data_IF_589899518921
#
_entry.id   IF_589899518921
#
_cell.length_a   1.000
_cell.length_b   1.000
_cell.length_c   1.000
_cell.angle_alpha   90.00
_cell.angle_beta   90.00
_cell.angle_gamma   90.00
#
_symmetry.space_group_name_H-M   'P 1'
#
loop_
_entity.id
_entity.type
_entity.pdbx_description
1 polymer ?
#
# COMPACT_ATOMS: atom_id res chain seq x y z
N UNK A 1 -9.57 -12.89 7.42
CA UNK A 1 -11.01 -13.21 6.41
C UNK A 1 -10.77 -14.52 6.01
N UNK A 2 -12.38 -14.77 5.72
CA UNK A 2 -12.91 -15.74 5.02
C UNK A 2 -12.32 -16.06 3.29
N UNK A 3 -12.14 -17.11 2.89
CA UNK A 3 -12.45 -17.01 1.65
C UNK A 3 -13.69 -16.95 0.79
N UNK A 4 -14.03 -16.78 -0.04
CA UNK A 4 -15.62 -16.73 -0.53
C UNK A 4 -16.26 -17.76 -1.53
N UNK A 5 -17.29 -18.20 -0.42
CA UNK A 5 -17.96 -19.45 -1.09
C UNK A 5 -19.04 -19.17 -1.58
N UNK A 6 -19.32 -18.03 -3.22
CA UNK A 6 -20.58 -17.48 -3.61
C UNK A 6 -20.25 -17.04 -4.89
N UNK A 7 -21.31 -16.02 -4.94
CA UNK A 7 -21.07 -15.28 -6.27
C UNK A 7 -20.19 -13.79 -6.22
N UNK A 8 -19.46 -13.51 -7.13
CA UNK A 8 -18.73 -12.63 -6.89
C UNK A 8 -18.81 -11.01 -7.66
N UNK A 9 -18.52 -10.57 -7.02
CA UNK A 9 -19.22 -9.13 -7.22
C UNK A 9 -18.40 -8.28 -8.67
N UNK A 10 -19.14 -8.65 -10.01
CA UNK A 10 -17.89 -7.92 -10.82
C UNK A 10 -17.66 -6.72 -11.13
N UNK A 11 -18.11 -5.60 -10.19
CA UNK A 11 -17.29 -4.13 -10.25
C UNK A 11 -15.65 -4.36 -9.27
N UNK A 12 -15.02 -5.43 -8.47
CA UNK A 12 -14.36 -5.95 -7.59
C UNK A 12 -13.19 -6.72 -8.18
N UNK A 13 -12.14 -7.28 -7.74
CA UNK A 13 -11.37 -7.60 -8.03
C UNK A 13 -11.36 -9.29 -7.23
N UNK A 14 -10.28 -9.97 -7.69
CA UNK A 14 -10.00 -11.17 -7.03
C UNK A 14 -9.29 -12.18 -7.24
N UNK A 15 -8.86 -12.52 -6.12
CA UNK A 15 -7.85 -13.13 -6.35
C UNK A 15 -7.85 -15.07 -5.91
N UNK A 16 -7.63 -15.61 -7.33
CA UNK A 16 -7.79 -16.85 -6.98
C UNK A 16 -6.47 -17.61 -7.00
N UNK A 17 -5.95 -18.04 -5.63
CA UNK A 17 -4.94 -18.89 -5.38
C UNK A 17 -4.91 -19.59 -4.63
N UNK A 18 -3.57 -20.77 -4.90
CA UNK A 18 -3.15 -21.65 -3.66
C UNK A 18 -1.96 -21.33 -3.14
N UNK A 19 -1.21 -22.46 -2.65
CA UNK A 19 0.35 -22.35 -2.43
C UNK A 19 1.22 -22.22 -3.68
N UNK A 20 0.99 -22.12 -4.39
CA UNK A 20 2.19 -22.37 -5.44
C UNK A 20 1.45 -21.83 -6.73
N UNK A 21 0.32 -21.19 -7.34
CA UNK A 21 -0.04 -20.70 -8.25
C UNK A 21 -1.26 -19.71 -7.85
N UNK A 22 -1.42 -18.44 -8.45
CA UNK A 22 -2.68 -17.58 -8.24
C UNK A 22 -3.20 -16.44 -9.36
N UNK A 23 -4.12 -16.28 -10.01
CA UNK A 23 -4.39 -15.61 -11.03
C UNK A 23 -5.50 -14.13 -10.41
N UNK A 24 -5.06 -13.26 -10.57
CA UNK A 24 -6.26 -11.91 -10.36
C UNK A 24 -7.08 -11.77 -11.75
N UNK A 25 -8.18 -11.99 -11.01
CA UNK A 25 -9.32 -11.69 -12.16
C UNK A 25 -10.55 -10.86 -11.34
N UNK A 26 -11.67 -10.07 -12.53
CA UNK A 26 -12.63 -9.60 -12.19
C UNK A 26 -13.92 -10.61 -11.86
N UNK A 27 -14.78 -9.87 -10.81
CA UNK A 27 -15.65 -10.66 -10.33
C UNK A 27 -16.76 -11.24 -11.96
N UNK A 28 -16.93 -12.33 -11.30
CA UNK A 28 -17.99 -13.23 -12.68
C UNK A 28 -19.22 -13.41 -12.30
N UNK A 29 -19.57 -12.90 -11.26
CA UNK A 29 -21.27 -13.12 -11.02
C UNK A 29 -20.95 -14.21 -10.16
N UNK A 30 -22.01 -15.49 -10.59
CA UNK A 30 -22.37 -16.66 -10.18
C UNK A 30 -21.81 -17.61 -11.05
N UNK A 31 -20.71 -16.86 -12.46
CA UNK A 31 -19.88 -17.60 -12.93
C UNK A 31 -18.72 -18.46 -12.58
N UNK A 32 -18.06 -19.48 -13.39
CA UNK A 32 -17.00 -19.69 -12.74
C UNK A 32 -15.59 -19.21 -13.14
N UNK A 33 -15.00 -18.78 -11.97
CA UNK A 33 -13.65 -18.07 -11.66
C UNK A 33 -12.91 -19.01 -12.48
N UNK A 34 -11.28 -18.12 -12.90
CA UNK A 34 -9.92 -18.52 -13.63
C UNK A 34 -9.69 -19.72 -12.69
N UNK A 35 -9.46 -21.02 -13.53
CA UNK A 35 -9.43 -22.07 -12.87
C UNK A 35 -8.18 -22.29 -12.12
N UNK A 36 -7.80 -22.68 -10.49
CA UNK A 36 -6.29 -22.50 -10.14
C UNK A 36 -7.03 -23.92 -8.99
N UNK A 37 -6.31 -24.54 -9.00
CA UNK A 37 -6.47 -26.60 -8.73
C UNK A 37 -6.33 -25.91 -7.35
N UNK A 38 -7.31 -26.64 -6.17
CA UNK A 38 -7.39 -26.29 -5.19
C UNK A 38 -7.22 -24.98 -4.65
N UNK A 39 -7.34 -23.64 -5.45
CA UNK A 39 -7.62 -22.49 -5.21
C UNK A 39 -8.55 -22.15 -4.40
N UNK A 40 -8.51 -21.13 -3.63
CA UNK A 40 -9.30 -20.58 -3.13
C UNK A 40 -9.21 -19.02 -3.33
N UNK A 41 -10.29 -18.52 -3.19
CA UNK A 41 -10.83 -17.06 -4.05
C UNK A 41 -11.14 -16.08 -2.76
N UNK A 42 -10.25 -14.80 -3.11
CA UNK A 42 -10.47 -14.00 -1.84
C UNK A 42 -10.63 -13.11 -2.89
N UNK A 43 -11.25 -11.60 -2.13
CA UNK A 43 -11.42 -10.03 -2.90
C UNK A 43 -10.16 -9.54 -2.66
N UNK A 44 -9.52 -9.19 -3.69
CA UNK A 44 -8.69 -8.12 -4.00
C UNK A 44 -8.56 -7.13 -3.87
N UNK A 45 -7.89 -6.34 -2.97
CA UNK A 45 -7.79 -5.07 -2.76
C UNK A 45 -6.27 -4.46 -2.92
N UNK A 46 -6.25 -3.42 -4.28
CA UNK A 46 -5.07 -2.51 -4.13
C UNK A 46 -5.33 -1.04 -4.26
N UNK A 47 -4.43 -0.41 -3.08
CA UNK A 47 -3.97 0.91 -2.44
C UNK A 47 -2.87 1.12 -2.78
N UNK A 48 -2.49 2.54 -3.71
CA UNK A 48 -1.48 3.15 -3.87
C UNK A 48 -1.72 4.45 -2.90
N UNK A 49 -0.29 5.02 -2.38
CA UNK A 49 -0.64 6.55 -1.55
C UNK A 49 0.47 6.58 -2.00
N UNK A 50 0.27 8.23 -2.39
CA UNK A 50 1.46 8.96 -2.46
C UNK A 50 0.97 10.68 -2.32
N UNK A 51 2.28 11.33 -1.91
CA UNK A 51 1.71 12.89 -1.69
C UNK A 51 2.14 13.68 -2.70
N UNK A 52 0.84 14.40 -3.02
CA UNK A 52 0.84 15.55 -4.12
C UNK A 52 0.78 17.27 -3.58
N UNK A 53 1.29 17.77 -4.29
CA UNK A 53 1.10 19.38 -4.15
C UNK A 53 -0.44 19.45 -5.21
N UNK A 54 -1.35 20.40 -3.98
CA UNK A 54 -2.37 20.38 -4.86
C UNK A 54 -2.54 22.34 -4.57
N UNK A 55 -2.89 23.19 -5.79
CA UNK A 55 -3.29 24.21 -5.58
C UNK A 55 -4.61 24.50 -5.36
N UNK A 56 -4.59 24.98 -4.26
CA UNK A 56 -5.93 25.81 -2.94
C UNK A 56 -5.85 27.20 -3.44
N UNK A 57 -6.67 27.56 -4.58
CA UNK A 57 -6.11 29.19 -4.12
C UNK A 57 -4.74 29.61 -4.56
N UNK A 58 -4.22 30.38 -3.92
CA UNK A 58 -2.89 31.08 -3.94
C UNK A 58 -2.16 30.38 -3.37
N UNK A 59 -2.45 29.23 -2.27
CA UNK A 59 -1.39 28.15 -2.14
C UNK A 59 -1.04 26.87 -2.07
N UNK A 60 -0.03 26.12 -2.38
CA UNK A 60 -0.18 24.83 -2.42
C UNK A 60 0.52 24.38 -1.03
N UNK A 61 -0.49 23.41 -1.42
CA UNK A 61 -1.07 22.27 -0.19
C UNK A 61 -0.74 20.89 -0.63
N UNK A 62 -0.11 20.01 0.29
CA UNK A 62 1.08 18.60 -0.03
C UNK A 62 -0.47 17.77 0.62
N UNK A 63 -0.88 17.12 -0.41
CA UNK A 63 -2.10 16.24 -0.13
C UNK A 63 -1.91 14.92 -0.13
N UNK A 64 -1.94 14.06 0.82
CA UNK A 64 -2.15 12.51 0.62
C UNK A 64 -3.48 12.27 -0.40
N UNK A 65 -2.83 11.30 -1.23
CA UNK A 65 -3.64 11.07 -2.37
C UNK A 65 -3.84 9.55 -2.11
N UNK A 66 -4.98 8.95 -2.53
CA UNK A 66 -5.04 7.20 -2.37
C UNK A 66 -5.70 6.83 -3.57
N UNK A 67 -5.17 6.17 -4.22
CA UNK A 67 -5.22 5.33 -5.56
C UNK A 67 -5.95 3.73 -5.33
N UNK A 68 -7.01 3.52 -5.76
CA UNK A 68 -8.02 2.65 -5.71
C UNK A 68 -8.35 1.62 -6.99
N UNK A 69 -7.84 0.38 -6.87
CA UNK A 69 -8.56 -0.11 -8.33
C UNK A 69 -9.87 -0.79 -8.05
N UNK A 70 -10.40 -0.89 -9.17
CA UNK A 70 -11.84 -0.97 -9.45
C UNK A 70 -11.73 -1.79 -10.64
N UNK A 71 -12.81 -3.03 -10.91
CA UNK A 71 -12.91 -3.25 -12.06
C UNK A 71 -13.13 -2.61 -13.40
N UNK A 72 -14.13 -2.06 -13.29
CA UNK A 72 -14.73 -1.18 -14.55
C UNK A 72 -13.96 0.19 -14.41
N UNK A 73 -13.09 0.51 -13.78
CA UNK A 73 -12.12 1.93 -13.95
C UNK A 73 -10.85 2.08 -14.00
N UNK A 74 -10.91 0.99 -13.64
CA UNK A 74 -9.07 1.11 -13.64
C UNK A 74 -8.39 1.19 -11.99
N UNK A 75 -6.91 2.02 -12.23
CA UNK A 75 -6.95 2.70 -11.06
C UNK A 75 -7.56 3.97 -11.25
N UNK A 76 -7.97 4.16 -9.58
CA UNK A 76 -8.80 5.77 -9.54
C UNK A 76 -7.88 6.48 -8.20
N UNK A 77 -7.99 7.65 -8.71
CA UNK A 77 -7.28 8.54 -7.64
C UNK A 77 -7.71 9.67 -6.95
N UNK A 78 -8.06 10.11 -5.55
CA UNK A 78 -8.67 10.75 -5.08
C UNK A 78 -7.99 11.34 -4.25
N UNK A 79 -7.89 12.70 -3.34
CA UNK A 79 -7.36 13.24 -1.81
C UNK A 79 -7.94 12.55 -1.15
N UNK A 80 -7.13 12.19 0.07
CA UNK A 80 -7.31 11.73 1.33
C UNK A 80 -7.56 12.39 2.45
N UNK A 81 -6.13 12.92 2.44
CA UNK A 81 -6.09 13.98 3.82
C UNK A 81 -5.22 15.47 3.27
N UNK A 82 -5.71 16.80 3.55
CA UNK A 82 -4.36 17.74 3.05
C UNK A 82 -3.58 17.49 4.57
N UNK A 83 -2.42 17.98 3.93
CA UNK A 83 -1.46 18.96 5.19
C UNK A 83 -0.64 17.39 5.43
N UNK A 84 -0.20 16.41 4.67
CA UNK A 84 0.34 15.23 4.84
C UNK A 84 1.79 15.63 3.59
N UNK A 85 2.84 15.89 4.74
CA UNK A 85 4.21 16.05 3.50
C UNK A 85 5.04 15.27 2.97
N UNK A 86 5.03 14.38 3.86
CA UNK A 86 5.87 12.99 3.52
C UNK A 86 5.70 12.07 4.50
N UNK A 87 6.12 10.86 3.97
CA UNK A 87 5.79 9.54 4.41
C UNK A 87 7.17 8.95 3.67
N UNK A 88 7.49 8.20 5.21
CA UNK A 88 8.61 7.22 4.94
C UNK A 88 8.21 5.96 5.44
N UNK A 89 8.70 4.70 4.64
CA UNK A 89 9.13 3.49 5.60
C UNK A 89 9.98 3.01 5.40
N UNK A 90 10.41 1.99 6.27
CA UNK A 90 11.24 1.25 6.49
C UNK A 90 11.26 -0.66 7.06
N UNK A 91 11.67 -1.24 6.65
CA UNK A 91 10.99 -2.59 6.76
C UNK A 91 11.95 -3.36 7.62
N UNK A 92 11.65 -3.94 8.86
CA UNK A 92 12.13 -4.70 10.07
C UNK A 92 12.20 -5.90 9.32
N UNK A 93 13.70 -6.07 8.75
CA UNK A 93 14.21 -7.23 7.91
C UNK A 93 15.02 -8.27 8.98
N UNK A 94 14.55 -9.62 9.16
CA UNK A 94 15.22 -10.88 9.61
C UNK A 94 16.41 -10.90 8.67
N UNK A 95 17.44 -11.10 9.11
CA UNK A 95 18.62 -11.66 8.44
C UNK A 95 19.49 -12.89 8.18
N UNK A 96 19.26 -13.34 9.50
CA UNK A 96 19.24 -15.01 9.60
C UNK A 96 18.09 -16.23 10.09
N UNK A 97 17.31 -15.51 9.48
CA UNK A 97 16.05 -16.56 9.70
C UNK A 97 15.71 -16.57 10.83
N UNK A 98 15.96 -16.35 12.10
CA UNK A 98 15.76 -16.77 13.46
C UNK A 98 14.05 -16.71 13.88
N UNK A 99 12.89 -15.79 12.34
CA UNK A 99 11.87 -14.82 13.22
C UNK A 99 11.74 -13.26 14.04
N UNK A 100 13.29 -12.99 13.97
CA UNK A 100 13.36 -12.01 15.12
C UNK A 100 13.87 -10.77 13.86
N UNK A 101 13.30 -9.61 14.26
CA UNK A 101 13.78 -8.28 13.30
C UNK A 101 15.37 -7.45 13.67
N UNK A 102 16.43 -8.00 12.95
CA UNK A 102 17.51 -7.41 13.18
C UNK A 102 17.69 -6.07 12.80
N UNK A 103 16.91 -5.28 11.71
CA UNK A 103 17.44 -4.46 11.42
C UNK A 103 15.81 -3.52 10.81
N UNK A 104 15.50 -1.96 10.79
CA UNK A 104 14.95 -1.60 9.77
C UNK A 104 15.91 -1.05 9.15
N UNK A 105 15.31 -1.32 8.02
CA UNK A 105 15.94 -0.83 6.43
C UNK A 105 14.71 0.26 5.80
N UNK A 106 15.36 1.17 5.11
CA UNK A 106 14.58 2.27 4.90
C UNK A 106 14.18 1.90 3.38
N UNK A 107 13.12 2.11 2.98
CA UNK A 107 12.68 1.81 1.82
C UNK A 107 13.70 1.99 0.17
N UNK A 108 14.40 3.32 0.18
CA UNK A 108 14.86 3.56 -0.55
C UNK A 108 16.79 2.86 -0.95
N UNK A 109 16.96 1.71 0.78
CA UNK A 109 18.22 1.05 0.88
C UNK A 109 17.41 -0.33 0.64
N UNK A 110 16.46 -0.91 0.40
CA UNK A 110 15.85 -1.88 0.61
C UNK A 110 16.80 -2.22 -0.80
N UNK A 111 17.44 -4.00 -0.94
CA UNK A 111 18.09 -4.34 -2.29
C UNK A 111 17.35 -5.55 -2.41
N UNK A 112 17.35 -5.81 -3.93
CA UNK A 112 16.71 -6.79 -4.39
C UNK A 112 16.45 -8.19 -3.68
N UNK A 113 17.74 -8.38 -3.44
CA UNK A 113 18.07 -9.77 -2.36
C UNK A 113 16.85 -9.86 -0.74
N UNK A 114 16.58 -8.83 -0.24
CA UNK A 114 15.52 -8.28 0.75
C UNK A 114 14.26 -8.73 0.45
N UNK A 115 14.16 -7.98 -1.09
CA UNK A 115 12.58 -8.07 -1.91
C UNK A 115 12.67 -9.38 -2.13
N UNK A 116 13.29 -10.30 -2.58
CA UNK A 116 12.99 -12.05 -3.02
C UNK A 116 13.41 -12.95 -1.71
N UNK A 117 14.09 -12.34 -0.75
CA UNK A 117 13.77 -13.32 0.70
C UNK A 117 14.82 -14.35 0.40
N UNK A 118 16.24 -13.84 -0.03
CA UNK A 118 17.26 -14.70 -0.33
C UNK A 118 18.14 -14.61 0.95
N UNK A 119 17.36 -15.78 1.59
CA UNK A 119 18.43 -15.73 3.23
C UNK A 119 17.96 -14.31 4.07
N UNK A 120 16.79 -14.22 3.53
CA UNK A 120 16.30 -13.12 5.13
C UNK A 120 14.36 -12.97 4.80
N UNK A 121 13.93 -12.54 5.77
CA UNK A 121 12.52 -12.33 5.80
C UNK A 121 12.27 -10.32 5.91
N UNK A 122 11.22 -10.17 5.37
CA UNK A 122 10.66 -9.01 6.02
C UNK A 122 9.75 -9.22 7.18
N UNK A 123 9.56 -8.94 8.44
CA UNK A 123 8.56 -9.41 9.08
C UNK A 123 7.75 -8.42 9.54
N UNK A 124 7.96 -7.02 9.41
CA UNK A 124 7.46 -5.75 9.94
C UNK A 124 7.52 -4.27 8.94
N UNK A 125 6.78 -4.02 9.18
CA UNK A 125 6.85 -2.80 8.45
C UNK A 125 6.47 -1.04 9.54
N UNK A 126 7.37 -0.11 9.35
CA UNK A 126 8.08 1.23 10.44
C UNK A 126 7.52 2.32 8.89
N UNK A 127 6.08 2.99 9.80
CA UNK A 127 5.89 4.01 8.87
C UNK A 127 5.65 5.48 9.45
N UNK A 128 6.39 6.27 9.47
CA UNK A 128 6.50 7.63 9.48
C UNK A 128 5.61 8.59 8.75
N UNK A 129 4.87 8.96 9.37
CA UNK A 129 3.76 10.29 8.69
C UNK A 129 4.64 12.03 9.21
N UNK A 130 4.85 12.74 8.51
CA UNK A 130 5.13 14.60 9.06
C UNK A 130 3.64 15.00 8.62
N UNK A 131 3.04 14.86 8.84
CA UNK A 131 1.42 16.35 8.85
C UNK A 131 2.36 17.89 9.31
N UNK A 132 1.43 19.03 8.56
CA UNK A 132 1.56 20.34 8.71
C UNK A 132 0.03 21.06 9.04
N UNK A 133 -0.28 21.96 9.30
CA UNK A 133 -1.31 22.18 8.90
C UNK A 133 -1.42 23.20 7.27
N UNK A 134 -2.68 23.05 7.01
CA UNK A 134 -3.14 23.37 5.45
C UNK A 134 -3.19 24.79 4.97
N UNK A 135 -3.25 25.83 6.18
CA UNK A 135 -2.77 27.10 6.09
C UNK A 135 -1.44 27.34 6.46
N UNK A 136 -0.86 28.60 5.88
CA UNK A 136 0.19 29.01 6.58
C UNK A 136 0.43 29.68 7.79
N UNK A 137 0.65 29.65 8.89
CA UNK A 137 0.54 30.46 10.11
C UNK A 137 1.83 31.59 9.71
N UNK A 138 1.88 32.57 9.22
CA UNK A 138 2.78 33.85 9.19
C UNK A 138 3.69 33.98 10.50
N UNK A 139 3.02 33.49 11.40
CA UNK A 139 3.92 33.68 12.49
C UNK A 139 4.78 32.68 13.46
N UNK A 140 4.70 31.67 12.44
CA UNK A 140 5.72 30.36 12.78
C UNK A 140 6.48 30.19 11.90
N UNK A 141 7.84 29.74 12.08
CA UNK A 141 9.00 29.61 11.09
C UNK A 141 9.43 27.92 11.66
N UNK A 142 8.80 26.94 10.82
CA UNK A 142 9.56 25.49 11.49
C UNK A 142 10.93 25.64 11.12
N UNK A 143 11.72 25.63 12.07
CA UNK A 143 12.92 25.26 12.66
C UNK A 143 13.97 23.56 13.04
N UNK A 144 12.82 22.58 13.02
CA UNK A 144 12.88 21.18 13.74
C UNK A 144 13.37 20.30 12.48
N UNK A 145 14.33 19.48 13.06
CA UNK A 145 14.64 18.49 12.14
C UNK A 145 14.24 17.03 12.75
N UNK A 146 13.56 16.56 11.37
CA UNK A 146 12.46 14.93 11.69
C UNK A 146 13.66 14.28 11.63
N UNK A 147 13.94 13.01 12.24
CA UNK A 147 14.67 11.71 12.11
C UNK A 147 13.42 11.26 11.60
N UNK A 148 13.42 10.13 10.24
CA UNK A 148 12.37 9.66 9.53
C UNK A 148 12.84 8.46 8.89
#
# INVERSE_FOLDING_TARGET
SIPIVGNTNANLYYLNANSATGTIFSGVGAGVPPLVNNGLVWEYQHHVYYVRDEVQGNLSVPVLMQGVLSANNGMRFSPLIDGIERIHFSYGVDADDDGDVDAFISSANMTQSFWNKSNSNILAVKIFVLARDSLPDNNYTNTNTYQL
#
